data_IF_281013334144
#
_entry.id   IF_281013334144
#
_cell.length_a   1.000
_cell.length_b   1.000
_cell.length_c   1.000
_cell.angle_alpha   90.00
_cell.angle_beta   90.00
_cell.angle_gamma   90.00
#
_symmetry.space_group_name_H-M   'P 1'
#
loop_
_entity.id
_entity.type
_entity.pdbx_description
1 polymer ?
#
# COMPACT_ATOMS: atom_id res chain seq x y z
N UNK A 1 -18.74 3.20 19.91
CA UNK A 1 -17.37 3.78 20.18
C UNK A 1 -17.02 3.92 21.63
N UNK A 2 -17.68 4.80 22.92
CA UNK A 2 -17.03 5.04 24.39
C UNK A 2 -17.06 3.70 24.82
N UNK A 3 -18.02 2.31 24.96
CA UNK A 3 -18.35 1.59 25.82
C UNK A 3 -17.20 0.44 24.89
N UNK A 4 -17.06 0.63 24.05
CA UNK A 4 -16.33 -0.30 23.38
C UNK A 4 -14.58 -0.09 24.03
N UNK A 5 -14.01 1.49 24.44
CA UNK A 5 -13.41 1.68 24.62
C UNK A 5 -12.99 1.67 26.31
N UNK A 6 -14.13 1.73 26.60
CA UNK A 6 -14.44 1.71 28.12
C UNK A 6 -14.17 0.00 28.45
N UNK A 7 -14.71 -0.98 27.74
CA UNK A 7 -14.24 -2.71 27.84
C UNK A 7 -12.91 -2.90 27.83
N UNK A 8 -12.36 -2.02 26.87
CA UNK A 8 -11.14 -2.79 26.45
C UNK A 8 -10.19 -2.23 27.53
N UNK A 9 -10.40 -1.04 28.05
CA UNK A 9 -9.56 -0.18 29.24
C UNK A 9 -9.52 -1.04 30.17
N UNK A 10 -10.81 -1.74 30.66
CA UNK A 10 -11.34 -2.20 31.95
C UNK A 10 -10.04 -3.65 31.62
N UNK A 11 -10.41 -4.28 30.71
CA UNK A 11 -9.57 -5.72 30.69
C UNK A 11 -8.56 -5.16 30.36
N UNK A 12 -7.76 -4.37 29.87
CA UNK A 12 -6.23 -4.19 30.19
C UNK A 12 -5.61 -3.85 31.31
N UNK A 13 -6.64 -3.20 31.86
CA UNK A 13 -6.82 -3.36 33.70
C UNK A 13 -6.71 -4.17 34.64
N UNK A 14 -7.39 -5.26 34.09
CA UNK A 14 -8.04 -6.24 35.02
C UNK A 14 -6.86 -7.23 34.59
N UNK A 15 -6.32 -7.56 33.66
CA UNK A 15 -5.05 -8.36 33.10
C UNK A 15 -3.83 -7.73 33.22
N UNK A 16 -3.27 -6.98 33.32
CA UNK A 16 -2.21 -6.45 33.22
C UNK A 16 -1.19 -7.42 32.86
N UNK A 17 -0.79 -7.59 33.86
CA UNK A 17 0.89 -8.95 33.33
C UNK A 17 0.44 -9.84 32.06
N UNK A 18 -0.90 -9.99 31.83
CA UNK A 18 -1.01 -10.68 30.41
C UNK A 18 -1.36 -10.19 28.70
N UNK A 19 -2.02 -8.57 29.72
CA UNK A 19 -2.02 -7.50 28.34
C UNK A 19 -0.27 -7.63 27.93
N UNK A 20 0.40 -7.06 28.73
CA UNK A 20 2.06 -6.84 28.47
C UNK A 20 2.71 -7.79 27.91
N UNK A 21 2.16 -9.50 28.23
CA UNK A 21 3.18 -10.12 27.78
C UNK A 21 2.53 -10.12 26.63
N UNK A 22 1.48 -10.24 26.27
CA UNK A 22 1.10 -10.13 24.56
C UNK A 22 1.50 -8.75 23.73
N UNK A 23 1.59 -7.91 24.44
CA UNK A 23 1.89 -6.38 24.27
C UNK A 23 3.33 -6.44 23.47
N UNK A 24 4.59 -7.62 24.48
CA UNK A 24 5.54 -7.16 24.11
C UNK A 24 5.88 -8.13 22.93
N UNK A 25 5.04 -9.59 22.81
CA UNK A 25 5.25 -10.75 22.32
C UNK A 25 4.86 -10.27 20.65
N UNK A 26 4.00 -9.30 20.70
CA UNK A 26 3.51 -8.31 19.11
C UNK A 26 4.66 -7.33 18.81
N UNK A 27 5.34 -6.60 19.87
CA UNK A 27 6.56 -5.81 19.49
C UNK A 27 7.31 -6.69 19.18
N UNK A 28 7.88 -7.47 19.27
CA UNK A 28 9.16 -8.91 18.76
C UNK A 28 9.08 -9.01 17.64
N UNK A 29 7.54 -9.32 17.59
CA UNK A 29 7.15 -9.91 16.18
C UNK A 29 6.84 -8.76 14.78
N UNK A 30 6.36 -7.73 15.37
CA UNK A 30 7.01 -6.31 14.50
C UNK A 30 8.30 -6.01 14.53
N UNK A 31 8.95 -6.15 15.54
CA UNK A 31 10.50 -5.55 14.96
C UNK A 31 11.39 -6.49 14.42
N UNK A 32 11.35 -8.30 14.78
CA UNK A 32 11.88 -8.99 14.09
C UNK A 32 11.46 -9.01 12.82
N UNK A 33 10.45 -9.08 12.26
CA UNK A 33 9.87 -9.81 11.00
C UNK A 33 9.24 -8.47 10.26
N UNK A 34 8.82 -7.21 10.76
CA UNK A 34 8.45 -5.88 9.65
C UNK A 34 9.23 -5.21 9.86
N UNK A 35 10.16 -4.79 10.27
CA UNK A 35 11.22 -3.84 10.33
C UNK A 35 12.28 -3.92 9.67
N UNK A 36 12.80 -5.45 9.67
CA UNK A 36 13.98 -5.83 8.26
C UNK A 36 13.37 -5.71 6.99
N UNK A 37 12.51 -5.88 6.88
CA UNK A 37 11.82 -6.05 5.45
C UNK A 37 11.00 -4.38 4.89
N UNK A 38 10.62 -3.58 5.92
CA UNK A 38 10.43 -1.97 5.51
C UNK A 38 11.10 -1.57 5.80
N UNK A 39 11.90 -1.20 6.51
CA UNK A 39 12.89 -0.40 6.59
C UNK A 39 14.07 -0.32 5.19
N UNK A 40 14.77 -0.88 4.74
CA UNK A 40 15.36 -1.12 3.61
C UNK A 40 14.22 -0.48 2.81
N UNK A 41 13.05 -0.84 1.93
CA UNK A 41 11.86 -0.05 0.69
C UNK A 41 12.05 1.10 1.46
N UNK A 42 11.38 1.37 2.58
CA UNK A 42 11.48 3.28 2.81
C UNK A 42 12.39 3.81 2.67
N UNK A 43 13.82 3.45 2.84
CA UNK A 43 15.03 4.29 2.49
C UNK A 43 15.12 4.34 1.24
N UNK A 44 14.79 2.87 0.25
CA UNK A 44 14.98 3.23 -0.88
C UNK A 44 14.27 3.97 -1.79
N UNK A 45 12.65 3.18 -1.33
CA UNK A 45 12.18 4.31 -2.16
C UNK A 45 12.13 5.88 -1.49
N UNK A 46 12.12 6.08 -0.45
CA UNK A 46 12.22 7.83 -0.47
C UNK A 46 13.56 8.26 -1.23
N UNK A 47 15.02 7.73 -0.74
CA UNK A 47 15.96 8.13 -1.88
C UNK A 47 15.72 7.97 -3.65
N UNK A 48 15.39 6.89 -4.26
CA UNK A 48 14.42 7.39 -5.62
C UNK A 48 13.79 8.22 -6.01
N UNK A 49 12.82 8.49 -4.87
CA UNK A 49 11.78 10.21 -4.80
C UNK A 49 12.40 11.03 -5.21
N UNK A 50 13.41 11.27 -4.16
CA UNK A 50 14.22 12.33 -4.10
C UNK A 50 15.09 12.39 -5.24
N UNK A 51 15.24 11.34 -5.95
CA UNK A 51 16.86 11.70 -7.16
C UNK A 51 15.93 11.80 -8.32
N UNK A 52 14.15 11.84 -8.51
CA UNK A 52 13.46 11.77 -9.32
C UNK A 52 13.39 10.66 -10.71
N UNK A 53 14.14 9.46 -9.83
CA UNK A 53 14.25 8.23 -10.90
C UNK A 53 12.82 7.29 -11.20
N UNK A 54 11.77 7.92 -10.20
CA UNK A 54 10.33 7.06 -10.69
C UNK A 54 10.35 6.76 -11.33
N UNK A 55 10.65 7.83 -13.01
CA UNK A 55 10.27 7.54 -14.14
C UNK A 55 10.87 6.15 -14.82
N UNK A 56 12.23 6.00 -14.16
CA UNK A 56 13.56 4.74 -14.81
C UNK A 56 12.76 3.47 -14.26
N UNK A 57 11.95 3.69 -13.29
CA UNK A 57 11.72 2.53 -12.61
C UNK A 57 10.81 2.18 -13.30
N UNK A 58 9.25 2.94 -13.34
CA UNK A 58 7.90 2.38 -13.65
C UNK A 58 8.13 2.41 -15.49
N UNK A 59 9.30 2.53 -16.12
CA UNK A 59 9.39 2.59 -17.77
C UNK A 59 8.64 1.13 -18.43
N UNK A 60 9.24 -0.04 -18.01
CA UNK A 60 8.71 -1.09 -18.33
C UNK A 60 7.33 -1.60 -18.38
N UNK A 61 6.44 -0.75 -17.00
CA UNK A 61 4.95 -0.83 -16.87
C UNK A 61 4.25 -0.36 -17.42
N UNK A 62 4.98 1.29 -17.58
CA UNK A 62 3.80 2.25 -18.00
C UNK A 62 3.40 2.07 -18.82
N UNK A 63 3.17 1.39 -20.35
CA UNK A 63 2.40 1.08 -20.90
C UNK A 63 1.45 0.09 -20.52
N UNK A 64 1.45 -0.56 -19.70
CA UNK A 64 0.25 -1.99 -19.34
C UNK A 64 -0.83 -1.11 -18.72
N UNK A 65 0.01 -0.16 -17.54
CA UNK A 65 -0.42 0.49 -16.41
C UNK A 65 -0.88 1.70 -16.39
N UNK A 66 -0.11 2.69 -16.87
CA UNK A 66 -0.93 4.00 -17.81
C UNK A 66 -1.82 3.70 -18.10
N UNK A 67 -2.33 2.70 -19.61
CA UNK A 67 -3.56 2.56 -19.68
C UNK A 67 -4.61 1.50 -19.22
N UNK A 68 -4.22 1.12 -18.58
CA UNK A 68 -5.35 0.42 -17.60
C UNK A 68 -6.08 1.27 -16.56
N UNK A 69 -4.97 1.60 -16.08
CA UNK A 69 -5.49 3.14 -14.44
C UNK A 69 -5.19 4.70 -15.05
N UNK A 70 -5.32 5.07 -16.60
CA UNK A 70 -5.09 6.31 -16.91
C UNK A 70 -4.21 7.70 -15.68
N UNK A 71 -3.21 6.88 -15.07
CA UNK A 71 -2.59 7.66 -14.19
C UNK A 71 -1.32 8.15 -14.52
N UNK A 72 -0.27 9.75 -14.39
CA UNK A 72 0.49 10.06 -14.39
C UNK A 72 1.53 8.82 -14.05
N UNK A 73 2.99 9.30 -14.48
CA UNK A 73 4.36 8.77 -13.66
C UNK A 73 4.19 8.03 -12.52
N UNK A 74 4.25 9.42 -11.62
CA UNK A 74 4.11 9.00 -10.01
C UNK A 74 2.72 8.43 -9.65
N UNK A 75 1.64 8.53 -10.22
CA UNK A 75 0.42 7.80 -10.07
C UNK A 75 0.98 5.71 -9.88
N UNK A 76 1.58 5.89 -11.30
CA UNK A 76 1.83 4.37 -11.72
C UNK A 76 2.73 3.62 -10.32
N UNK A 77 3.98 4.75 -10.43
CA UNK A 77 4.86 4.51 -9.00
C UNK A 77 4.49 3.98 -7.65
N UNK A 78 3.34 4.61 -7.44
CA UNK A 78 2.15 4.07 -6.43
C UNK A 78 2.01 3.12 -6.36
N UNK A 79 1.62 2.30 -7.43
CA UNK A 79 0.69 0.92 -7.52
C UNK A 79 1.74 -0.31 -7.27
N UNK A 80 2.79 0.53 -8.26
CA UNK A 80 4.06 -0.42 -8.14
C UNK A 80 4.75 -0.98 -6.34
N UNK A 81 4.98 0.57 -5.75
CA UNK A 81 5.44 0.36 -4.50
C UNK A 81 4.70 -0.27 -3.50
N UNK A 82 3.15 -0.02 -3.69
CA UNK A 82 2.07 -0.35 -2.62
C UNK A 82 1.85 -1.88 -2.77
N UNK A 83 2.28 -2.49 -4.40
CA UNK A 83 1.78 -4.15 -4.03
C UNK A 83 3.00 -5.08 -3.67
N UNK A 84 4.44 -4.47 -4.48
CA UNK A 84 5.72 -4.74 -3.90
C UNK A 84 6.17 -4.65 -2.53
N UNK A 85 5.47 -3.39 -2.05
CA UNK A 85 6.22 -3.12 -0.38
C UNK A 85 5.38 -3.21 0.47
N UNK A 86 4.17 -2.99 0.00
CA UNK A 86 2.60 -3.51 0.57
C UNK A 86 2.36 -2.20 1.87
N UNK A 87 1.92 -2.51 3.01
CA UNK A 87 1.69 -1.54 3.91
C UNK A 87 2.68 -1.44 5.46
N UNK A 88 3.18 -0.22 5.30
CA UNK A 88 2.81 1.09 4.81
C UNK A 88 3.09 1.90 3.98
N UNK A 89 3.52 1.15 2.99
CA UNK A 89 4.19 1.87 1.68
C UNK A 89 3.63 2.41 0.92
N UNK A 90 2.62 1.88 0.59
CA UNK A 90 1.70 2.97 -0.40
C UNK A 90 1.32 4.12 0.12
N UNK A 91 1.05 4.56 1.30
CA UNK A 91 0.33 5.48 1.50
C UNK A 91 1.07 6.30 1.89
N UNK A 92 2.82 5.77 2.83
CA UNK A 92 3.08 6.88 2.24
C UNK A 92 4.21 7.71 1.53
N UNK A 93 4.42 6.69 0.11
CA UNK A 93 4.48 7.05 -0.85
C UNK A 93 4.10 8.18 -1.91
N UNK A 94 2.57 7.77 -1.23
CA UNK A 94 1.30 8.84 -1.60
C UNK A 94 1.32 10.22 -1.19
N UNK A 95 2.09 10.50 0.18
CA UNK A 95 2.50 11.39 0.65
C UNK A 95 3.41 12.18 0.77
N UNK A 96 4.89 11.39 0.58
CA UNK A 96 5.84 11.84 -0.04
C UNK A 96 5.37 13.13 -1.69
N UNK A 97 4.71 11.66 -1.90
CA UNK A 97 4.58 12.16 -3.79
C UNK A 97 3.45 13.72 -3.88
N UNK A 98 2.40 14.00 -2.79
CA UNK A 98 2.04 14.61 -2.98
C UNK A 98 2.61 16.21 -1.84
N UNK A 99 3.83 15.93 -1.17
CA UNK A 99 4.37 17.14 -0.25
C UNK A 99 5.07 17.38 -1.50
N UNK A 100 5.46 16.87 -2.87
CA UNK A 100 6.18 17.30 -3.77
C UNK A 100 5.30 17.44 -4.56
N UNK A 101 4.10 18.20 -4.70
CA UNK A 101 2.90 18.21 -5.58
C UNK A 101 3.47 17.36 -7.08
N UNK A 102 3.03 16.56 -6.83
CA UNK A 102 3.42 15.35 -8.27
C UNK A 102 2.46 14.84 -8.17
N UNK A 103 1.67 14.19 -7.51
CA UNK A 103 0.55 13.68 -7.30
C UNK A 103 -1.22 14.62 -6.52
N UNK A 104 -1.74 14.62 -7.37
CA UNK A 104 -3.27 15.49 -6.51
C UNK A 104 -3.95 14.23 -5.58
N UNK A 105 -4.50 15.43 -5.02
CA UNK A 105 -5.42 15.00 -3.52
C UNK A 105 -6.31 13.99 -3.88
N UNK A 106 -6.56 14.12 -5.38
CA UNK A 106 -8.18 12.98 -5.65
C UNK A 106 -7.04 11.76 -6.35
N UNK A 107 -5.75 11.86 -6.78
CA UNK A 107 -5.55 10.82 -7.61
C UNK A 107 -5.14 10.15 -6.21
N UNK A 108 -4.30 10.66 -4.93
CA UNK A 108 -3.91 10.43 -3.82
C UNK A 108 -5.05 9.07 -3.28
N UNK A 109 -6.32 9.36 -2.75
CA UNK A 109 -7.63 9.26 -2.56
C UNK A 109 -8.02 7.96 -2.94
N UNK A 110 -7.98 8.26 -4.47
CA UNK A 110 -7.95 6.90 -5.31
C UNK A 110 -6.77 5.92 -5.12
N UNK A 111 -5.53 6.07 -5.01
CA UNK A 111 -4.66 5.48 -4.67
C UNK A 111 -4.37 4.84 -3.50
N UNK A 112 -4.84 5.11 -2.54
CA UNK A 112 -5.07 4.30 -0.71
C UNK A 112 -6.21 3.85 -0.97
N UNK A 113 -6.96 3.76 -1.66
CA UNK A 113 -7.82 2.44 -1.86
C UNK A 113 -7.71 1.55 -1.99
N UNK A 114 -6.39 1.03 -2.56
CA UNK A 114 -6.43 0.30 -3.36
C UNK A 114 -5.16 -0.34 -2.94
N UNK A 115 -4.20 0.78 -2.79
CA UNK A 115 -2.50 0.29 -3.19
C UNK A 115 -1.91 0.27 -1.59
N UNK A 116 -2.79 -0.31 -0.66
CA UNK A 116 -2.34 -0.41 0.45
C UNK A 116 -2.55 -1.78 0.75
N UNK A 117 -2.04 -2.90 0.51
CA UNK A 117 -2.05 -4.16 0.41
C UNK A 117 -1.14 -4.97 1.32
N UNK A 118 -0.84 -6.36 1.89
CA UNK A 118 -0.04 -6.97 2.59
C UNK A 118 1.31 -7.11 1.23
N UNK A 119 2.69 -7.04 1.85
CA UNK A 119 3.86 -7.00 0.83
C UNK A 119 3.70 -8.54 0.61
N UNK A 120 4.18 -8.97 -0.68
CA UNK A 120 4.63 -10.52 -0.73
C UNK A 120 5.33 -10.88 -0.39
N UNK A 121 6.51 -10.44 0.47
CA UNK A 121 7.53 -11.11 1.08
C UNK A 121 6.78 -11.48 2.24
N UNK A 122 6.20 -10.42 3.11
CA UNK A 122 5.04 -10.59 3.91
C UNK A 122 4.42 -11.77 3.83
N UNK A 123 3.92 -12.08 3.20
CA UNK A 123 2.59 -12.81 2.46
C UNK A 123 3.10 -14.35 2.34
N UNK A 124 4.46 -14.70 1.33
CA UNK A 124 4.78 -15.93 1.29
C UNK A 124 5.65 -16.50 2.56
N UNK A 125 6.56 -15.41 3.22
CA UNK A 125 7.17 -15.90 4.27
C UNK A 125 6.49 -16.41 5.91
N UNK A 126 5.31 -15.27 6.08
CA UNK A 126 4.90 -15.14 6.85
C UNK A 126 3.61 -15.89 6.99
N UNK A 127 2.36 -15.64 6.63
CA UNK A 127 1.15 -15.45 5.83
C UNK A 127 0.74 -17.27 5.85
N UNK A 128 1.23 -17.35 4.53
CA UNK A 128 1.53 -18.54 3.41
C UNK A 128 2.02 -19.59 4.32
N UNK A 129 3.07 -20.00 5.40
CA UNK A 129 3.20 -21.19 5.90
C UNK A 129 1.99 -21.21 7.05
N UNK A 130 1.25 -19.98 7.55
CA UNK A 130 0.56 -20.63 8.51
C UNK A 130 -1.44 -21.06 7.78
N UNK A 131 -0.77 -20.85 6.82
CA UNK A 131 -2.22 -21.33 5.76
C UNK A 131 -1.48 -22.34 5.15
N UNK A 132 -2.69 -23.53 4.86
CA UNK A 132 -2.38 -24.78 4.06
C UNK A 132 -1.98 -24.49 2.68
N UNK A 133 -0.85 -24.92 2.36
CA UNK A 133 -0.34 -24.81 1.08
C UNK A 133 -0.92 -25.21 0.19
N UNK A 134 -2.22 -26.04 -0.05
CA UNK A 134 -2.97 -26.52 -1.33
C UNK A 134 -3.73 -25.15 -1.55
N UNK A 135 -3.89 -24.23 -0.99
CA UNK A 135 -4.63 -23.13 -2.02
C UNK A 135 -3.75 -21.69 -2.01
N UNK A 136 -2.74 -21.73 -2.76
CA UNK A 136 -1.74 -20.98 -2.96
C UNK A 136 -2.88 -19.49 -3.59
N UNK A 137 -3.26 -20.21 -5.06
CA UNK A 137 -3.72 -19.39 -5.96
C UNK A 137 -4.87 -18.66 -5.73
N UNK A 138 -6.21 -19.35 -5.00
CA UNK A 138 -7.21 -17.85 -4.56
C UNK A 138 -6.68 -17.27 -3.22
N UNK A 139 -5.66 -17.57 -2.04
CA UNK A 139 -5.14 -16.17 -1.89
C UNK A 139 -4.30 -15.49 -2.41
N UNK A 140 -3.93 -15.69 -3.13
CA UNK A 140 -2.80 -14.93 -4.45
C UNK A 140 -3.68 -13.96 -5.20
N UNK A 141 -4.93 -14.60 -5.11
CA UNK A 141 -5.66 -14.14 -6.04
C UNK A 141 -7.02 -13.24 -5.16
N UNK A 142 -7.30 -13.27 -4.37
CA UNK A 142 -7.85 -12.41 -2.90
C UNK A 142 -6.67 -11.61 -2.94
N UNK A 143 -5.62 -11.44 -2.39
CA UNK A 143 -4.95 -10.65 -1.69
C UNK A 143 -4.11 -9.20 -2.93
N UNK A 144 -4.24 -10.02 -4.21
CA UNK A 144 -3.80 -8.95 -4.98
C UNK A 144 -4.58 -8.74 -6.16
N UNK A 145 -5.34 -9.66 -7.14
CA UNK A 145 -6.58 -9.88 -7.76
C UNK A 145 -8.05 -8.84 -7.63
N UNK A 146 -8.23 -9.32 -6.04
CA UNK A 146 -9.34 -8.33 -6.11
C UNK A 146 -9.06 -6.94 -5.79
N UNK A 147 -8.02 -5.87 -4.84
CA UNK A 147 -8.17 -4.75 -5.08
C UNK A 147 -7.45 -4.00 -6.33
N UNK A 148 -6.59 -4.68 -7.29
CA UNK A 148 -6.36 -4.57 -8.55
C UNK A 148 -7.66 -4.15 -9.30
N UNK A 149 -8.68 -5.27 -8.93
CA UNK A 149 -10.02 -5.14 -10.34
C UNK A 149 -10.96 -4.17 -8.96
N UNK A 150 -11.46 -3.66 -7.75
CA UNK A 150 -11.32 -2.85 -7.27
C UNK A 150 -11.00 -1.45 -7.93
N UNK A 151 -10.08 -1.22 -7.81
CA UNK A 151 -8.41 -0.20 -8.58
C UNK A 151 -9.76 -0.01 -9.72
N UNK A 152 -9.76 -0.67 -10.73
CA UNK A 152 -10.03 -0.61 -11.80
C UNK A 152 -11.73 -0.14 -12.15
N UNK A 153 -12.02 -0.98 -10.88
CA UNK A 153 -13.77 -0.37 -11.20
C UNK A 153 -14.07 1.29 -10.65
N UNK A 154 -13.32 1.28 -9.42
CA UNK A 154 -13.45 2.91 -9.25
C UNK A 154 -12.74 3.70 -10.22
N UNK A 155 -11.58 3.77 -10.88
CA UNK A 155 -11.19 4.19 -11.85
C UNK A 155 -12.74 4.76 -12.93
N UNK A 156 -13.00 4.00 -13.42
CA UNK A 156 -14.28 3.63 -14.20
C UNK A 156 -15.17 3.90 -13.73
N UNK A 157 -15.85 4.13 -12.95
CA UNK A 157 -17.14 4.03 -11.89
C UNK A 157 -17.32 5.74 -11.16
N UNK A 158 -16.26 5.77 -10.38
CA UNK A 158 -16.40 7.33 -9.39
C UNK A 158 -15.62 8.22 -9.69
N UNK A 159 -14.08 8.11 -10.34
CA UNK A 159 -13.36 8.96 -11.07
C UNK A 159 -12.63 9.33 -12.22
N UNK A 160 -13.85 8.63 -13.35
CA UNK A 160 -13.63 9.14 -14.73
C UNK A 160 -13.73 9.83 -14.96
N UNK A 161 -13.99 11.18 -14.34
CA UNK A 161 -14.41 12.55 -14.81
C UNK A 161 -13.64 13.53 -13.94
N UNK A 162 -12.77 13.09 -12.61
CA UNK A 162 -12.38 13.63 -11.79
C UNK A 162 -10.99 14.28 -11.79
N UNK A 163 -10.23 12.64 -12.67
CA UNK A 163 -8.89 12.57 -12.97
C UNK A 163 -8.33 12.66 -14.18
N UNK A 164 -9.18 12.71 -15.13
CA UNK A 164 -9.22 12.63 -16.48
C UNK A 164 -8.68 14.30 -17.03
N UNK A 165 -8.92 15.37 -16.74
CA UNK A 165 -8.66 16.93 -16.80
C UNK A 165 -7.30 16.80 -16.44
N UNK A 166 -6.58 16.54 -15.87
CA UNK A 166 -5.48 17.27 -15.38
C UNK A 166 -4.03 16.39 -16.07
N UNK A 167 -4.39 14.77 -16.75
CA UNK A 167 -3.79 14.14 -17.51
C UNK A 167 -3.33 14.59 -18.68
N UNK A 168 -4.31 15.35 -19.04
CA UNK A 168 -3.87 15.70 -20.69
C UNK A 168 -3.03 17.23 -20.60
N UNK A 169 -2.91 17.91 -19.31
CA UNK A 169 -2.45 18.92 -19.41
C UNK A 169 -0.60 18.40 -19.05
N UNK A 170 -0.57 17.50 -18.69
CA UNK A 170 1.17 16.64 -18.14
C UNK A 170 1.69 15.97 -19.79
N UNK A 171 0.54 15.28 -20.37
CA UNK A 171 1.25 14.82 -21.69
C UNK A 171 1.64 15.61 -22.84
N UNK A 172 1.19 17.14 -22.32
CA UNK A 172 1.58 18.39 -23.17
C UNK A 172 2.48 19.29 -23.26
N UNK A 173 3.63 18.53 -22.50
CA UNK A 173 4.83 19.23 -22.05
C UNK A 173 6.38 18.32 -22.24
#
# INVERSE_FOLDING_TARGET
GICFFVLMTGCILTHSSLSLAYAALGLNLWYEKMVPVLLPFMILSGTLIRMGMTDSLIRPVKPLFGRIFRLPGPGIYVILVGFLCGFPMGARTIADLRNRQELSSEEGQYLLAFCNNLGPVYFLGFVLPLLHRKLLFPYVFGMYGVPLLYGISLRYSVYKNRISEKTDQSFGR
#
